data_IF_917376637327
#
_entry.id   IF_917376637327
#
_cell.length_a   1.000
_cell.length_b   1.000
_cell.length_c   1.000
_cell.angle_alpha   90.00
_cell.angle_beta   90.00
_cell.angle_gamma   90.00
#
_symmetry.space_group_name_H-M   'P 1'
#
loop_
_entity.id
_entity.type
_entity.pdbx_description
1 polymer ?
#
# COMPACT_ATOMS: atom_id res chain seq x y z
N UNK A 1 43.07 5.30 -15.39
CA UNK A 1 41.66 5.79 -14.35
C UNK A 1 41.07 5.77 -15.30
N UNK A 2 40.09 4.41 -15.59
CA UNK A 2 39.01 4.45 -16.15
C UNK A 2 37.57 4.66 -15.93
N UNK A 3 37.06 6.21 -16.03
CA UNK A 3 35.92 6.52 -15.00
C UNK A 3 34.60 5.72 -16.16
N UNK A 4 33.94 4.71 -15.72
CA UNK A 4 33.15 4.41 -16.33
C UNK A 4 31.96 4.96 -16.31
N UNK A 5 31.29 5.70 -17.16
CA UNK A 5 30.33 6.65 -17.52
C UNK A 5 28.99 5.68 -17.32
N UNK A 6 28.32 6.40 -16.08
CA UNK A 6 26.86 6.05 -15.69
C UNK A 6 25.62 5.96 -17.30
N UNK A 7 25.03 4.97 -17.05
CA UNK A 7 23.61 4.66 -18.30
C UNK A 7 23.34 5.77 -17.32
N UNK A 8 22.18 6.61 -19.03
CA UNK A 8 21.47 7.31 -18.88
C UNK A 8 20.36 7.36 -17.82
N UNK A 9 20.18 8.61 -16.59
CA UNK A 9 19.82 7.41 -15.63
C UNK A 9 19.74 7.54 -14.61
N UNK A 10 20.93 7.13 -14.12
CA UNK A 10 21.45 6.63 -12.90
C UNK A 10 22.64 7.78 -12.59
N UNK A 11 22.46 8.84 -11.68
CA UNK A 11 22.71 9.56 -11.02
C UNK A 11 23.46 9.10 -9.76
N UNK A 12 24.77 9.51 -8.87
CA UNK A 12 25.25 8.90 -7.82
C UNK A 12 23.75 9.00 -6.82
N UNK A 13 23.25 9.93 -6.99
CA UNK A 13 21.95 9.61 -6.13
C UNK A 13 21.07 8.91 -6.70
N UNK A 14 20.89 7.91 -6.97
CA UNK A 14 20.13 6.76 -7.60
C UNK A 14 19.34 5.88 -6.20
N UNK A 15 18.28 6.21 -6.31
CA UNK A 15 17.13 5.46 -5.44
C UNK A 15 17.43 4.05 -5.27
N UNK A 16 17.50 3.60 -3.79
CA UNK A 16 17.74 2.17 -4.22
C UNK A 16 16.41 1.48 -4.77
N UNK A 17 17.03 -0.04 -5.32
CA UNK A 17 15.92 -0.32 -6.68
C UNK A 17 14.56 -0.99 -5.58
N UNK A 18 14.69 -1.45 -4.41
CA UNK A 18 14.30 -1.79 -2.67
C UNK A 18 13.07 -0.69 -2.89
N UNK A 19 13.18 0.35 -3.46
CA UNK A 19 12.41 1.98 -2.80
C UNK A 19 11.79 1.87 -4.12
N UNK A 20 12.57 1.75 -5.33
CA UNK A 20 11.89 1.11 -6.77
C UNK A 20 10.34 0.50 -7.22
N UNK A 21 10.65 -0.57 -6.38
CA UNK A 21 9.65 -1.80 -6.41
C UNK A 21 8.42 -1.95 -5.18
N UNK A 22 9.11 -1.11 -4.13
CA UNK A 22 7.96 -0.94 -3.09
C UNK A 22 6.79 0.26 -3.88
N UNK A 23 7.59 1.42 -4.70
CA UNK A 23 6.40 2.20 -5.32
C UNK A 23 6.12 1.81 -6.42
N UNK A 24 6.08 0.77 -7.13
CA UNK A 24 5.43 -0.03 -8.40
C UNK A 24 4.47 -0.95 -7.31
N UNK A 25 4.96 -1.11 -6.13
CA UNK A 25 3.31 -2.09 -6.05
C UNK A 25 2.58 -1.16 -5.03
N UNK A 26 3.03 0.03 -4.05
CA UNK A 26 2.21 0.34 -3.87
C UNK A 26 1.10 1.84 -4.99
N UNK A 27 1.91 1.58 -6.46
CA UNK A 27 1.54 2.78 -7.52
C UNK A 27 -0.18 1.82 -7.83
N UNK A 28 0.03 0.98 -7.59
CA UNK A 28 -1.47 -0.20 -8.38
C UNK A 28 -2.44 0.11 -7.43
N UNK A 29 -2.01 0.50 -6.02
CA UNK A 29 -3.30 0.68 -4.66
C UNK A 29 -3.28 1.91 -4.48
N UNK A 30 -2.40 3.04 -4.71
CA UNK A 30 -2.37 4.28 -3.60
C UNK A 30 -2.48 5.63 -4.82
N UNK A 31 -2.57 6.66 -4.50
CA UNK A 31 -2.31 7.53 -5.26
C UNK A 31 -1.28 8.58 -4.66
N UNK A 32 -0.07 8.86 -5.73
CA UNK A 32 0.98 9.45 -4.89
C UNK A 32 1.64 9.63 -3.52
N UNK A 33 0.74 10.89 -3.25
CA UNK A 33 0.30 11.76 -2.25
C UNK A 33 0.53 10.33 -0.71
N UNK A 34 -0.36 9.27 -1.09
CA UNK A 34 -0.31 8.31 -0.05
C UNK A 34 0.99 7.86 -0.17
N UNK A 35 1.33 7.19 -1.35
CA UNK A 35 2.82 6.80 -1.46
C UNK A 35 4.17 7.75 -0.99
N UNK A 36 4.02 8.66 -0.81
CA UNK A 36 4.80 9.53 -0.22
C UNK A 36 4.90 9.56 1.04
N UNK A 37 3.72 9.55 1.59
CA UNK A 37 3.35 9.64 3.20
C UNK A 37 4.08 8.28 3.75
N UNK A 38 3.38 6.94 3.34
CA UNK A 38 4.17 5.74 3.40
C UNK A 38 5.46 5.75 3.71
N UNK A 39 6.46 6.00 2.57
CA UNK A 39 7.94 5.70 2.21
C UNK A 39 8.11 7.02 3.63
N UNK A 40 7.93 8.34 3.76
CA UNK A 40 8.66 8.72 5.06
C UNK A 40 8.17 7.75 6.21
N UNK A 41 6.99 7.64 6.39
CA UNK A 41 6.66 6.94 7.52
C UNK A 41 7.24 5.31 7.70
N UNK A 42 7.53 5.35 7.03
CA UNK A 42 8.99 4.11 6.78
C UNK A 42 10.31 4.38 6.73
N UNK A 43 10.63 5.33 6.56
CA UNK A 43 12.15 6.12 7.11
C UNK A 43 13.12 5.91 5.67
N UNK A 44 12.18 5.58 4.77
CA UNK A 44 12.93 6.16 3.65
C UNK A 44 13.27 7.58 2.58
N UNK A 45 14.15 7.63 2.67
CA UNK A 45 14.84 9.26 2.04
C UNK A 45 15.01 8.99 0.34
N UNK A 46 14.68 10.11 -0.64
CA UNK A 46 15.10 10.00 -1.82
C UNK A 46 16.86 10.15 -1.23
N UNK A 47 17.02 9.71 -3.26
CA UNK A 47 18.39 9.36 -3.35
C UNK A 47 19.50 11.03 -2.74
N UNK A 48 18.57 11.91 -2.70
CA UNK A 48 19.19 13.12 -2.08
C UNK A 48 19.58 13.74 -0.37
N UNK A 49 18.85 12.50 0.13
CA UNK A 49 18.74 12.28 1.52
C UNK A 49 16.93 13.38 2.24
N UNK A 50 16.18 13.52 1.45
CA UNK A 50 15.08 14.14 1.40
C UNK A 50 13.93 13.79 1.59
N UNK A 51 12.68 14.22 2.38
CA UNK A 51 11.32 13.46 2.61
C UNK A 51 10.90 13.04 0.87
N UNK A 52 9.85 12.09 0.90
CA UNK A 52 9.49 11.97 -0.30
C UNK A 52 8.10 13.02 -0.38
N UNK A 53 8.13 13.42 -1.42
CA UNK A 53 6.74 14.71 -1.72
C UNK A 53 5.96 13.46 -2.78
N UNK A 54 4.83 14.35 -3.00
CA UNK A 54 3.99 13.48 -4.39
C UNK A 54 4.58 13.77 -5.70
N UNK A 55 5.56 14.97 -5.65
CA UNK A 55 6.49 15.50 -7.36
C UNK A 55 6.92 14.25 -7.38
N UNK A 56 7.89 13.82 -5.59
CA UNK A 56 8.86 12.94 -6.56
C UNK A 56 8.54 11.67 -6.78
N UNK A 57 7.58 11.18 -6.08
CA UNK A 57 7.12 9.51 -6.29
C UNK A 57 6.11 10.03 -8.14
N UNK A 58 5.69 10.95 -8.52
CA UNK A 58 5.18 11.59 -9.77
C UNK A 58 6.43 11.22 -10.56
N UNK A 59 7.51 11.98 -10.72
CA UNK A 59 8.63 12.02 -11.12
C UNK A 59 9.69 10.63 -11.63
N UNK A 60 9.51 9.76 -9.98
CA UNK A 60 9.98 8.35 -10.08
C UNK A 60 9.14 7.15 -10.88
N UNK A 61 7.98 7.58 -10.77
CA UNK A 61 7.18 6.94 -11.75
C UNK A 61 7.27 7.23 -12.56
N UNK A 62 7.20 8.23 -13.51
CA UNK A 62 7.71 8.89 -14.80
C UNK A 62 8.66 8.41 -15.63
N UNK A 63 10.14 8.17 -14.97
CA UNK A 63 11.54 7.62 -15.17
C UNK A 63 10.70 5.79 -15.29
N UNK A 64 10.57 5.57 -14.62
CA UNK A 64 10.10 4.04 -14.44
C UNK A 64 8.77 3.55 -14.97
N UNK A 65 8.24 4.36 -15.90
CA UNK A 65 7.04 3.83 -16.27
C UNK A 65 5.94 3.21 -15.69
N UNK A 66 5.92 3.56 -14.54
CA UNK A 66 4.51 3.03 -13.67
C UNK A 66 3.70 3.77 -13.58
N UNK A 67 2.71 3.06 -14.10
CA UNK A 67 1.03 3.31 -14.29
C UNK A 67 0.55 3.93 -12.84
N UNK A 68 -0.22 4.81 -13.20
CA UNK A 68 -1.34 5.53 -12.54
C UNK A 68 -2.07 4.94 -11.55
N UNK A 69 -2.22 4.98 -10.40
CA UNK A 69 -3.29 4.32 -9.60
C UNK A 69 -4.75 4.70 -10.31
N UNK A 70 -6.12 3.81 -11.08
CA UNK A 70 -7.05 3.95 -11.47
C UNK A 70 -7.92 3.49 -9.97
N UNK A 71 -9.04 4.53 -9.57
CA UNK A 71 -9.99 4.32 -8.84
C UNK A 71 -10.65 3.48 -9.48
N UNK A 72 -11.28 1.85 -8.46
CA UNK A 72 -12.06 1.03 -9.16
C UNK A 72 -10.87 -0.16 -9.37
N UNK A 73 -10.22 -0.11 -9.83
CA UNK A 73 -9.39 -1.17 -10.41
C UNK A 73 -9.06 -2.26 -9.26
N UNK A 74 -8.70 -1.79 -7.73
CA UNK A 74 -8.45 -2.33 -6.46
C UNK A 74 -9.79 -3.23 -6.13
N UNK A 75 -11.15 -2.51 -6.85
CA UNK A 75 -12.77 -2.67 -6.34
C UNK A 75 -13.01 -4.44 -7.12
N UNK A 76 -12.38 -3.94 -8.49
CA UNK A 76 -12.86 -5.16 -9.12
C UNK A 76 -11.77 -6.31 -9.32
N UNK A 77 -10.59 -6.05 -8.37
CA UNK A 77 -9.61 -7.14 -8.27
C UNK A 77 -10.31 -7.67 -6.90
N UNK A 78 -11.07 -7.11 -6.34
CA UNK A 78 -11.77 -8.12 -4.96
C UNK A 78 -11.04 -7.02 -3.50
N UNK A 79 -10.02 -6.39 -3.80
CA UNK A 79 -9.17 -5.70 -2.50
C UNK A 79 -9.93 -4.42 -2.16
N UNK A 80 -10.22 -4.52 -0.90
CA UNK A 80 -10.68 -3.31 -0.07
C UNK A 80 -9.35 -2.81 1.00
N UNK A 81 -9.61 -1.53 1.16
CA UNK A 81 -9.08 -1.03 2.43
C UNK A 81 -9.49 -1.74 3.53
N UNK A 82 -8.75 -1.67 5.01
CA UNK A 82 -9.40 -1.57 6.11
C UNK A 82 -10.71 -1.02 6.24
N UNK A 83 -10.83 0.38 5.79
CA UNK A 83 -11.99 1.33 6.02
C UNK A 83 -13.02 0.86 4.98
N UNK A 84 -12.88 0.34 4.24
CA UNK A 84 -13.63 0.14 2.94
C UNK A 84 -14.84 -1.27 3.48
N UNK A 85 -13.58 -2.34 3.63
CA UNK A 85 -13.93 -3.41 4.73
C UNK A 85 -14.45 -2.98 5.83
N UNK A 86 -14.31 -2.30 6.70
CA UNK A 86 -15.07 -1.47 7.77
C UNK A 86 -16.52 -1.47 7.36
N UNK A 87 -16.58 -0.38 6.60
CA UNK A 87 -18.21 0.08 5.87
C UNK A 87 -18.85 -1.04 5.36
N UNK A 88 -18.31 -2.24 4.89
CA UNK A 88 -18.76 -3.82 3.96
C UNK A 88 -19.29 -4.19 5.07
N UNK A 89 -18.79 -4.75 5.82
CA UNK A 89 -19.07 -5.39 7.06
C UNK A 89 -19.89 -4.51 8.74
N UNK A 90 -20.06 -3.35 8.07
CA UNK A 90 -20.76 -3.00 9.07
C UNK A 90 -20.22 -2.70 10.83
N UNK A 91 -18.72 -3.01 10.61
CA UNK A 91 -18.07 -2.59 11.93
C UNK A 91 -17.62 -1.26 12.30
N UNK A 92 -16.72 -1.20 13.37
CA UNK A 92 -15.89 -0.14 13.90
C UNK A 92 -14.04 -0.49 12.79
N UNK A 93 -13.37 0.86 12.52
CA UNK A 93 -12.21 0.50 11.93
C UNK A 93 -11.30 -0.37 13.17
N UNK A 94 -11.34 -0.39 14.12
CA UNK A 94 -11.13 -0.94 15.27
C UNK A 94 -11.16 -2.46 14.88
N UNK A 95 -12.09 -2.29 15.03
CA UNK A 95 -12.79 -3.74 15.03
C UNK A 95 -12.41 -5.01 13.65
N UNK A 96 -12.91 -3.77 12.86
CA UNK A 96 -12.12 -4.55 11.53
C UNK A 96 -10.42 -5.00 11.71
N UNK A 97 -9.85 -4.05 12.28
CA UNK A 97 -8.56 -3.90 12.51
C UNK A 97 -8.26 -5.26 13.84
N UNK A 98 -8.84 -5.52 14.53
CA UNK A 98 -9.42 -6.62 15.49
C UNK A 98 -8.89 -8.01 14.48
N UNK A 99 -10.06 -7.98 13.22
CA UNK A 99 -10.42 -9.25 12.90
C UNK A 99 -9.01 -9.65 12.05
N UNK A 100 -8.64 -8.96 11.52
CA UNK A 100 -7.43 -8.58 10.79
C UNK A 100 -6.04 -8.90 11.45
N UNK A 101 -6.36 -8.65 12.63
CA UNK A 101 -5.45 -9.22 13.40
C UNK A 101 -5.01 -10.59 14.00
N UNK A 102 -6.76 -11.21 14.43
CA UNK A 102 -6.97 -12.29 14.46
C UNK A 102 -6.82 -13.18 13.90
N UNK A 103 -6.60 -12.66 11.90
CA UNK A 103 -6.42 -13.79 11.55
C UNK A 103 -8.19 -14.13 10.68
N UNK A 104 -9.27 -13.34 11.36
CA UNK A 104 -10.58 -13.45 10.85
C UNK A 104 -10.25 -13.24 9.70
N UNK A 105 -9.61 -12.09 8.85
CA UNK A 105 -10.15 -11.44 7.86
C UNK A 105 -8.48 -11.60 7.18
N UNK A 106 -8.24 -12.48 5.68
CA UNK A 106 -7.16 -12.55 4.98
C UNK A 106 -7.04 -10.95 4.69
N UNK A 107 -5.86 -10.82 5.01
CA UNK A 107 -4.85 -9.00 4.79
C UNK A 107 -3.83 -8.88 4.74
N UNK A 108 -3.30 -8.08 3.68
CA UNK A 108 -1.73 -8.34 3.41
C UNK A 108 -1.26 -6.17 3.70
N UNK A 109 -0.33 -6.26 5.03
CA UNK A 109 -0.10 -4.83 4.46
C UNK A 109 1.57 -4.86 3.26
N UNK A 110 1.96 -4.12 3.06
CA UNK A 110 2.97 -4.24 1.90
C UNK A 110 4.05 -4.00 2.63
N UNK A 111 3.98 -2.60 3.64
CA UNK A 111 5.17 -2.14 4.79
C UNK A 111 4.63 -1.40 5.51
N UNK A 112 5.45 -1.36 6.49
CA UNK A 112 5.07 -0.50 8.15
C UNK A 112 4.54 0.82 7.73
N UNK A 113 3.27 0.88 8.06
CA UNK A 113 2.95 1.85 7.74
C UNK A 113 1.63 2.51 6.31
N UNK A 114 1.85 1.37 5.52
CA UNK A 114 1.04 0.97 4.65
C UNK A 114 -0.30 0.53 5.26
N UNK A 115 -1.73 1.19 4.50
CA UNK A 115 -3.12 0.28 4.22
C UNK A 115 -3.09 -1.20 4.21
N UNK A 116 -4.08 -1.73 5.32
CA UNK A 116 -4.27 -3.28 5.21
C UNK A 116 -4.83 -3.06 4.08
N UNK A 117 -4.51 -4.19 2.83
CA UNK A 117 -5.25 -4.41 1.74
C UNK A 117 -6.03 -6.00 2.28
N UNK A 118 -6.91 -6.32 2.07
CA UNK A 118 -8.09 -7.16 2.47
C UNK A 118 -8.55 -7.49 1.62
N UNK A 119 -8.32 -8.80 1.15
CA UNK A 119 -9.11 -9.25 0.19
C UNK A 119 -10.37 -10.03 0.68
N UNK A 120 -11.33 -8.85 0.25
CA UNK A 120 -12.89 -9.81 0.57
C UNK A 120 -13.56 -10.42 -0.51
N UNK A 121 -13.22 -11.84 -0.71
CA UNK A 121 -13.91 -12.61 -1.70
C UNK A 121 -15.16 -12.99 -0.82
N UNK A 122 -16.33 -12.61 -1.68
CA UNK A 122 -17.73 -12.56 -1.07
C UNK A 122 -17.73 -14.13 -0.79
N UNK A 123 -17.08 -14.39 0.33
CA UNK A 123 -17.48 -16.05 0.93
C UNK A 123 -18.55 -15.81 1.59
N UNK A 124 -19.21 -16.55 1.38
CA UNK A 124 -20.43 -16.98 2.55
C UNK A 124 -19.82 -17.58 4.07
N UNK A 125 -18.59 -17.99 4.34
CA UNK A 125 -18.11 -17.93 5.80
C UNK A 125 -18.05 -16.54 6.54
N UNK A 126 -18.18 -15.23 6.02
CA UNK A 126 -17.79 -13.93 6.81
C UNK A 126 -19.56 -13.64 7.21
N UNK A 127 -20.56 -14.13 6.36
CA UNK A 127 -22.02 -13.68 6.61
C UNK A 127 -22.24 -14.58 7.47
N UNK A 128 -21.89 -16.17 7.83
CA UNK A 128 -21.95 -17.05 8.75
C UNK A 128 -22.05 -16.20 9.83
N UNK A 129 -20.98 -15.59 10.05
CA UNK A 129 -20.56 -15.39 11.82
C UNK A 129 -21.59 -14.26 12.30
N UNK A 130 -22.54 -14.10 12.12
CA UNK A 130 -23.57 -13.05 13.13
C UNK A 130 -23.35 -13.13 14.29
N UNK A 131 -22.76 -14.37 14.85
CA UNK A 131 -22.40 -15.16 15.81
C UNK A 131 -21.19 -15.21 16.54
N UNK A 132 -19.90 -15.06 15.76
CA UNK A 132 -18.69 -14.78 15.76
C UNK A 132 -18.43 -12.74 15.92
N UNK A 133 -19.02 -12.10 15.78
CA UNK A 133 -18.97 -10.70 15.92
C UNK A 133 -18.56 -10.38 17.57
N UNK A 134 -20.11 -11.35 18.03
CA UNK A 134 -19.67 -10.89 19.20
C UNK A 134 -19.18 -11.74 20.06
N UNK A 135 -18.01 -12.64 19.56
CA UNK A 135 -17.00 -13.15 20.60
C UNK A 135 -15.26 -12.09 21.09
N UNK A 136 -15.81 -11.00 19.28
CA UNK A 136 -14.44 -10.16 19.69
C UNK A 136 -14.87 -8.81 20.04
N UNK A 137 -16.23 -8.10 20.41
CA UNK A 137 -16.07 -7.32 20.99
C UNK A 137 -16.76 -7.69 22.46
N UNK A 138 -16.40 -8.07 23.16
CA UNK A 138 -16.24 -8.28 24.45
C UNK A 138 -15.42 -8.21 25.23
#
# INVERSE_FOLDING_TARGET
>A
MTVKKNKIGQTRWAVKADVVDLVRNLARQLPDLSIAAILNRSGKRTGHGASWTRSHVCSLRNIHGISVYREGERAERGERTLDEAADILKVSRATAYRMVSSGVLPARQLCTGAPWIIQLYISRKCRASATFVRFVVI
#
